data_IF_607390236439
#
_entry.id   IF_607390236439
#
_cell.length_a   1.000
_cell.length_b   1.000
_cell.length_c   1.000
_cell.angle_alpha   90.00
_cell.angle_beta   90.00
_cell.angle_gamma   90.00
#
_symmetry.space_group_name_H-M   'P 1'
#
loop_
_entity.id
_entity.type
_entity.pdbx_description
1 polymer ?
#
# COMPACT_ATOMS: atom_id res chain seq x y z
N UNK A 1 -5.05 -20.93 -6.38
CA UNK A 1 -3.76 -20.89 -6.91
C UNK A 1 -3.01 -21.00 -5.56
N UNK A 2 -2.01 -21.03 -5.35
CA UNK A 2 -0.83 -20.99 -3.95
C UNK A 2 -0.58 -19.18 -4.43
N UNK A 3 -0.21 -18.84 -3.48
CA UNK A 3 -0.11 -16.87 -2.90
C UNK A 3 1.20 -17.09 -1.80
N UNK A 4 2.05 -16.41 -2.07
CA UNK A 4 2.45 -15.92 -1.26
C UNK A 4 2.59 -14.70 -0.93
N UNK A 5 2.18 -13.53 0.55
CA UNK A 5 1.79 -12.32 0.58
C UNK A 5 2.65 -11.77 2.01
N UNK A 6 4.43 -11.32 1.11
CA UNK A 6 4.82 -10.50 2.25
C UNK A 6 4.46 -9.32 2.92
N UNK A 7 5.13 -8.82 3.47
CA UNK A 7 3.53 -7.78 4.66
C UNK A 7 2.44 -8.25 5.05
N UNK A 8 1.87 -9.52 4.72
CA UNK A 8 0.48 -10.01 4.76
C UNK A 8 -0.07 -9.85 6.36
N UNK A 9 0.75 -9.61 7.38
CA UNK A 9 0.08 -8.70 8.58
C UNK A 9 -0.02 -7.35 8.56
N UNK A 10 0.47 -7.06 7.85
CA UNK A 10 0.26 -5.11 7.73
C UNK A 10 -1.05 -4.92 7.27
N UNK A 11 -1.76 -3.51 6.82
CA UNK A 11 -2.71 -2.99 6.98
C UNK A 11 -3.09 -3.38 5.35
N UNK A 12 -2.86 -2.96 3.98
CA UNK A 12 -2.95 -3.46 2.96
C UNK A 12 -2.53 -5.42 2.79
N UNK A 13 -1.56 -5.76 3.22
CA UNK A 13 -1.51 -7.35 2.80
C UNK A 13 -2.56 -7.86 3.46
N UNK A 14 -2.74 -7.85 4.70
CA UNK A 14 -4.03 -8.54 5.48
C UNK A 14 -5.43 -8.29 5.29
N UNK A 15 -5.83 -7.21 4.57
CA UNK A 15 -6.76 -7.04 3.79
C UNK A 15 -6.98 -7.91 2.39
N UNK A 16 -5.70 -7.84 2.26
CA UNK A 16 -5.35 -8.66 0.69
C UNK A 16 -5.65 -9.99 1.27
N UNK A 17 -4.75 -10.51 1.87
CA UNK A 17 -5.26 -11.82 2.38
C UNK A 17 -6.65 -12.25 2.42
N UNK A 18 -7.26 -11.42 3.43
CA UNK A 18 -8.41 -12.24 3.49
C UNK A 18 -9.28 -11.90 1.92
N UNK A 19 -9.27 -11.22 0.84
CA UNK A 19 -9.93 -11.48 -0.27
C UNK A 19 -9.25 -12.71 -1.05
N UNK A 20 -8.22 -13.11 -0.80
CA UNK A 20 -7.12 -14.06 -1.35
C UNK A 20 -8.53 -15.60 -1.08
N UNK A 21 -8.21 -16.09 0.50
CA UNK A 21 -8.98 -16.74 1.10
C UNK A 21 -10.61 -16.93 0.71
N UNK A 22 -10.89 -15.77 0.54
CA UNK A 22 -12.41 -15.73 0.27
C UNK A 22 -12.74 -16.28 -0.79
N UNK A 23 -11.59 -16.25 -2.06
CA UNK A 23 -11.63 -16.34 -3.09
C UNK A 23 -11.15 -18.29 -2.92
N UNK A 24 -11.11 -18.60 -2.22
CA UNK A 24 -10.84 -20.30 -1.86
C UNK A 24 -9.08 -20.45 -2.42
N UNK A 25 -8.04 -19.47 -2.51
CA UNK A 25 -6.91 -19.75 -2.40
C UNK A 25 -6.35 -19.78 -1.13
N UNK A 26 -5.06 -20.83 -1.46
CA UNK A 26 -4.03 -21.30 -0.51
C UNK A 26 -3.14 -19.98 0.36
N UNK A 27 -3.10 -19.44 1.01
CA UNK A 27 -1.94 -18.18 1.41
C UNK A 27 -1.09 -18.53 2.16
N UNK A 28 0.08 -18.14 1.73
CA UNK A 28 1.37 -17.92 2.87
C UNK A 28 1.96 -16.41 3.13
N UNK A 29 1.54 -16.43 4.42
CA UNK A 29 2.27 -15.06 4.56
C UNK A 29 3.77 -15.32 5.28
N UNK A 30 3.76 -13.71 4.95
CA UNK A 30 5.46 -13.46 5.70
C UNK A 30 5.49 -12.34 5.94
N UNK A 31 6.20 -12.18 7.03
CA UNK A 31 5.70 -11.03 7.87
C UNK A 31 6.78 -10.83 9.30
N UNK A 32 7.27 -9.58 9.05
CA UNK A 32 8.78 -9.54 10.36
C UNK A 32 7.87 -9.25 11.77
N UNK A 33 6.44 -8.38 11.64
CA UNK A 33 5.83 -8.28 12.32
C UNK A 33 6.20 -6.70 13.44
N UNK A 34 7.21 -6.08 12.33
CA UNK A 34 7.57 -5.12 12.87
C UNK A 34 6.51 -3.48 12.85
N UNK A 35 5.92 -3.92 12.00
CA UNK A 35 4.78 -2.73 12.02
C UNK A 35 3.02 -3.62 11.34
N UNK A 36 3.39 -4.86 11.38
CA UNK A 36 2.27 -5.81 11.33
C UNK A 36 1.83 -5.94 12.16
N UNK A 37 0.63 -7.05 12.18
CA UNK A 37 -0.28 -7.36 13.30
C UNK A 37 -0.66 -8.41 12.94
N UNK A 38 -0.36 -9.66 14.10
CA UNK A 38 -1.09 -10.90 13.93
C UNK A 38 -2.38 -10.54 14.17
N UNK A 39 -2.91 -9.53 14.76
CA UNK A 39 -4.81 -8.99 15.20
C UNK A 39 -5.53 -9.08 13.96
N UNK A 40 -4.87 -8.63 12.81
CA UNK A 40 -5.20 -8.04 11.56
C UNK A 40 -5.23 -9.52 10.98
N UNK A 41 -5.35 -10.38 11.30
CA UNK A 41 -5.19 -11.74 10.59
C UNK A 41 -6.14 -12.58 11.41
N UNK A 42 -6.57 -12.32 12.44
CA UNK A 42 -7.07 -12.73 13.58
C UNK A 42 -8.59 -13.66 13.00
N UNK A 43 -9.47 -13.42 12.05
CA UNK A 43 -10.60 -13.78 11.57
C UNK A 43 -9.58 -14.77 10.28
N UNK A 44 -9.07 -14.49 9.80
CA UNK A 44 -8.46 -15.06 8.65
C UNK A 44 -7.88 -16.68 9.22
N UNK A 45 -7.34 -16.70 10.60
CA UNK A 45 -6.84 -17.55 11.39
C UNK A 45 -7.75 -18.19 11.65
N UNK A 46 -8.81 -17.87 12.58
CA UNK A 46 -9.94 -18.66 13.30
C UNK A 46 -10.66 -19.64 12.23
N UNK A 47 -10.86 -19.22 11.30
CA UNK A 47 -11.61 -20.10 10.36
C UNK A 47 -10.32 -21.31 9.54
N UNK A 48 -11.38 -22.39 10.16
CA UNK A 48 -10.15 -23.64 9.56
C UNK A 48 -10.47 -24.33 8.66
N UNK A 49 -11.41 -23.32 7.73
CA UNK A 49 -11.86 -24.03 6.33
C UNK A 49 -10.51 -23.21 4.97
N UNK A 50 -10.01 -21.85 5.85
CA UNK A 50 -9.01 -21.15 4.63
C UNK A 50 -7.76 -21.79 4.96
N UNK A 51 -6.88 -22.01 3.68
CA UNK A 51 -5.37 -22.48 3.72
C UNK A 51 -4.77 -21.15 4.43
N UNK A 52 -4.67 -20.80 5.52
CA UNK A 52 -3.64 -20.07 5.76
C UNK A 52 -1.97 -20.50 6.47
N UNK A 53 -1.09 -20.13 6.25
CA UNK A 53 0.19 -20.10 7.10
C UNK A 53 0.41 -18.76 7.07
N UNK A 54 1.10 -18.41 8.32
CA UNK A 54 1.73 -17.55 8.47
C UNK A 54 3.23 -17.82 9.40
N UNK A 55 4.22 -17.20 8.98
CA UNK A 55 5.60 -17.06 9.27
C UNK A 55 6.18 -16.12 9.70
N UNK A 56 6.86 -15.82 10.65
CA UNK A 56 6.98 -14.27 11.00
C UNK A 56 8.85 -14.54 10.67
N UNK A 57 8.95 -13.92 10.04
CA UNK A 57 10.04 -14.08 9.18
C UNK A 57 10.15 -12.41 8.43
N UNK A 58 11.46 -11.74 8.51
CA UNK A 58 12.22 -10.52 7.46
C UNK A 58 12.62 -11.60 6.66
N UNK A 59 12.23 -10.27 5.23
CA UNK A 59 12.36 -10.62 3.78
C UNK A 59 14.16 -10.46 3.52
N UNK A 60 14.68 -10.00 4.83
CA UNK A 60 16.37 -9.76 4.58
C UNK A 60 16.69 -11.15 5.11
N UNK A 61 15.95 -12.40 5.90
CA UNK A 61 16.48 -13.55 5.93
C UNK A 61 16.89 -14.24 5.27
N UNK A 62 17.66 -14.85 4.63
CA UNK A 62 18.03 -16.63 4.34
C UNK A 62 16.61 -17.14 4.55
N UNK A 63 16.29 -17.05 5.20
CA UNK A 63 14.87 -18.58 5.80
C UNK A 63 13.70 -18.12 4.45
N UNK A 64 13.68 -16.78 4.04
CA UNK A 64 12.67 -17.05 3.17
C UNK A 64 12.84 -17.54 1.85
N UNK A 65 14.05 -17.71 1.70
CA UNK A 65 14.27 -18.77 0.05
C UNK A 65 14.34 -20.06 0.71
N UNK A 66 13.91 -20.50 1.42
CA UNK A 66 13.90 -21.87 1.82
C UNK A 66 12.51 -22.13 2.06
N UNK A 67 11.88 -21.33 2.68
CA UNK A 67 10.30 -21.21 2.61
C UNK A 67 9.45 -20.89 1.46
N UNK A 68 9.69 -20.32 0.50
CA UNK A 68 9.58 -20.11 -0.75
C UNK A 68 9.55 -21.43 -1.48
N UNK A 69 11.40 -21.87 -1.35
CA UNK A 69 11.53 -23.35 -2.17
C UNK A 69 10.58 -24.57 -2.09
N UNK A 70 9.84 -24.61 -0.22
CA UNK A 70 9.35 -25.75 0.08
C UNK A 70 7.92 -25.39 -0.40
N UNK A 71 7.61 -24.25 -0.38
CA UNK A 71 5.87 -23.90 -0.54
C UNK A 71 5.74 -23.81 -1.56
N UNK A 72 6.50 -23.50 -2.68
CA UNK A 72 5.94 -23.03 -4.25
C UNK A 72 5.10 -22.19 -4.65
N UNK A 73 5.06 -20.76 -4.08
CA UNK A 73 3.64 -20.00 -4.60
C UNK A 73 4.03 -20.22 -6.12
N UNK A 74 2.49 -20.16 -6.71
CA UNK A 74 1.98 -19.59 -8.34
C UNK A 74 2.60 -18.14 -8.36
N UNK A 75 2.02 -17.40 -7.33
CA UNK A 75 2.01 -16.30 -7.36
C UNK A 75 3.24 -15.19 -6.19
N UNK A 76 3.28 -14.56 -5.89
CA UNK A 76 3.90 -13.66 -4.97
C UNK A 76 3.78 -12.41 -5.00
N UNK A 77 3.00 -11.39 -3.82
CA UNK A 77 2.23 -10.69 -3.43
C UNK A 77 3.31 -9.49 -2.66
N UNK A 78 4.22 -9.19 -3.32
CA UNK A 78 5.38 -8.68 -2.29
C UNK A 78 5.05 -7.08 -1.72
N UNK A 79 4.45 -6.45 -0.35
CA UNK A 79 3.76 -5.67 -0.09
C UNK A 79 5.18 -5.32 1.43
N UNK A 80 5.38 -6.39 1.73
CA UNK A 80 6.44 -6.32 3.20
C UNK A 80 7.53 -4.49 2.09
N UNK A 81 7.45 -3.79 3.52
CA UNK A 81 8.41 -2.97 2.98
C UNK A 81 8.87 -1.98 4.50
N UNK A 82 9.64 -1.12 4.57
CA UNK A 82 10.15 -0.25 5.21
C UNK A 82 9.29 1.34 5.09
N UNK A 83 8.10 1.64 5.10
CA UNK A 83 7.34 2.19 4.12
C UNK A 83 7.13 3.84 5.20
N UNK A 84 7.81 4.22 6.25
CA UNK A 84 7.94 5.56 6.73
C UNK A 84 8.68 6.47 5.78
N UNK A 85 8.45 7.19 5.02
CA UNK A 85 9.67 8.06 4.58
C UNK A 85 10.64 8.73 5.26
N UNK A 86 10.08 9.03 6.63
CA UNK A 86 10.94 10.27 7.27
C UNK A 86 11.89 8.98 7.76
N UNK A 87 11.81 7.74 7.89
CA UNK A 87 12.68 6.62 8.55
C UNK A 87 13.66 6.82 7.23
N UNK A 88 12.84 6.55 6.22
CA UNK A 88 14.08 6.29 4.61
C UNK A 88 15.16 7.30 4.52
N UNK A 89 14.35 8.76 4.99
CA UNK A 89 15.59 9.84 5.11
C UNK A 89 16.72 9.72 6.25
N UNK A 90 16.17 9.71 7.46
CA UNK A 90 17.23 9.31 8.45
C UNK A 90 18.24 8.09 8.81
N UNK A 91 17.49 6.78 8.13
CA UNK A 91 18.26 5.61 8.16
C UNK A 91 18.49 5.45 6.27
N UNK A 92 18.84 6.22 5.51
CA UNK A 92 19.01 5.65 4.12
C UNK A 92 18.91 4.17 4.04
N UNK A 93 20.52 3.76 4.60
CA UNK A 93 20.47 2.58 4.68
C UNK A 93 19.78 0.73 5.19
N UNK A 94 19.23 1.61 5.74
CA UNK A 94 18.12 0.52 6.53
C UNK A 94 17.13 0.57 5.47
N UNK A 95 17.05 1.44 5.26
CA UNK A 95 15.66 1.67 4.29
C UNK A 95 16.00 0.48 2.94
N UNK A 96 17.51 0.60 2.52
CA UNK A 96 17.42 0.40 1.15
C UNK A 96 18.11 -1.17 1.52
N UNK A 97 18.82 -2.03 2.68
CA UNK A 97 18.89 -3.01 3.35
C UNK A 97 17.21 -3.98 3.43
N UNK A 98 16.23 -2.90 3.68
CA UNK A 98 14.30 -3.70 3.70
C UNK A 98 14.33 -3.59 2.25
N UNK A 99 14.24 -2.64 1.89
CA UNK A 99 13.33 -1.92 0.54
C UNK A 99 14.02 -2.76 -1.36
N UNK A 100 15.34 -2.88 -0.78
CA UNK A 100 15.93 -3.18 -1.92
C UNK A 100 16.32 -4.68 -2.18
N UNK A 101 17.74 -5.14 -0.75
CA UNK A 101 18.10 -6.42 -0.76
C UNK A 101 16.94 -6.76 -0.22
N UNK A 102 15.96 -6.54 0.83
CA UNK A 102 14.58 -7.71 0.82
C UNK A 102 14.05 -8.30 -0.53
N UNK A 103 14.00 -7.16 -1.03
CA UNK A 103 13.11 -7.17 -2.44
C UNK A 103 13.69 -8.40 -3.50
N UNK A 104 14.71 -8.07 -3.57
CA UNK A 104 16.09 -8.73 -3.86
C UNK A 104 15.99 -10.53 -3.94
N UNK A 105 15.87 -10.91 -1.95
CA UNK A 105 16.28 -12.06 -1.82
C UNK A 105 14.70 -12.68 -1.98
N UNK A 106 13.51 -12.01 -2.14
CA UNK A 106 12.18 -12.33 -2.71
C UNK A 106 12.14 -12.69 -3.91
N UNK A 107 12.85 -11.96 -5.24
CA UNK A 107 12.78 -11.96 -6.39
C UNK A 107 13.60 -13.29 -6.85
N UNK A 108 14.82 -13.26 -5.97
CA UNK A 108 15.40 -14.51 -6.35
C UNK A 108 14.70 -15.80 -5.83
N UNK A 109 14.06 -16.18 -4.73
CA UNK A 109 13.31 -16.62 -3.81
C UNK A 109 11.84 -17.27 -4.75
N UNK A 110 11.55 -16.43 -5.50
CA UNK A 110 10.43 -16.61 -6.44
C UNK A 110 10.78 -17.52 -8.40
N UNK A 111 12.13 -16.69 -8.15
CA UNK A 111 12.62 -17.49 -9.26
C UNK A 111 13.15 -18.98 -9.13
N UNK A 112 14.00 -19.34 -8.79
CA UNK A 112 14.32 -20.81 -7.68
C UNK A 112 12.88 -21.34 -7.91
N UNK A 113 11.77 -20.93 -7.05
CA UNK A 113 10.66 -21.67 -6.79
C UNK A 113 9.82 -22.12 -8.15
N UNK A 114 10.10 -21.41 -8.64
CA UNK A 114 9.31 -21.76 -10.24
C UNK A 114 8.16 -20.33 -10.38
N UNK A 115 7.92 -19.59 -9.43
CA UNK A 115 6.49 -18.69 -9.12
C UNK A 115 6.59 -18.10 -10.50
N UNK A 116 5.41 -17.72 -11.42
CA UNK A 116 4.67 -17.72 -12.41
C UNK A 116 4.93 -16.13 -12.29
N UNK A 117 4.51 -15.33 -11.39
CA UNK A 117 4.59 -14.40 -11.01
C UNK A 117 4.84 -13.25 -10.02
N UNK A 118 5.15 -12.02 -9.96
CA UNK A 118 5.50 -11.12 -8.93
C UNK A 118 4.40 -10.22 -9.10
N UNK A 119 3.62 -9.76 -7.72
CA UNK A 119 2.66 -8.62 -8.15
C UNK A 119 3.73 -7.51 -7.26
N UNK A 120 3.88 -6.43 -7.20
CA UNK A 120 5.09 -5.65 -6.55
C UNK A 120 4.13 -4.38 -6.14
N UNK A 121 4.33 -4.10 -4.53
CA UNK A 121 3.50 -2.53 -4.24
C UNK A 121 4.57 -1.53 -4.68
N UNK A 122 4.76 -0.53 -5.57
CA UNK A 122 5.49 0.43 -5.66
C UNK A 122 4.72 1.65 -4.78
N UNK A 123 4.88 2.91 -5.23
CA UNK A 123 4.39 4.13 -4.67
C UNK A 123 4.51 5.03 -5.36
N UNK A 124 3.61 5.67 -6.00
CA UNK A 124 2.79 6.54 -7.01
C UNK A 124 3.47 7.95 -6.46
N UNK A 125 2.83 7.81 -5.00
CA UNK A 125 2.88 9.32 -4.16
C UNK A 125 4.30 9.26 -4.39
N UNK A 126 5.61 8.86 -4.26
CA UNK A 126 6.85 8.66 -4.14
C UNK A 126 7.62 8.29 -5.51
N UNK A 127 7.89 7.72 -6.08
CA UNK A 127 8.63 7.13 -7.07
C UNK A 127 8.78 8.28 -8.16
N UNK A 128 7.33 9.38 -8.78
CA UNK A 128 7.77 10.72 -9.64
C UNK A 128 8.25 11.79 -8.90
N UNK A 129 8.22 11.92 -7.55
CA UNK A 129 9.03 12.73 -7.33
C UNK A 129 8.01 14.54 -6.69
N UNK A 130 8.46 15.26 -7.02
CA UNK A 130 7.37 16.53 -7.09
C UNK A 130 6.96 16.79 -8.67
N UNK A 131 5.90 16.24 -9.33
CA UNK A 131 6.00 16.93 -10.22
C UNK A 131 4.88 18.23 -10.27
N UNK A 132 4.93 19.06 -11.64
CA UNK A 132 4.92 20.18 -11.92
C UNK A 132 3.20 20.24 -11.95
N UNK A 133 2.66 21.15 -11.34
CA UNK A 133 1.20 21.14 -10.86
C UNK A 133 0.20 20.80 -12.26
N UNK A 134 0.42 21.02 -13.61
CA UNK A 134 0.24 21.19 -14.51
C UNK A 134 0.56 19.68 -15.63
N UNK A 135 1.02 18.93 -14.39
CA UNK A 135 1.13 17.43 -15.24
C UNK A 135 0.11 16.48 -14.68
N UNK A 136 -0.99 16.91 -13.80
CA UNK A 136 -1.32 16.51 -12.83
C UNK A 136 -3.01 16.00 -13.39
N UNK A 137 -3.39 14.68 -13.47
CA UNK A 137 -2.92 13.41 -12.72
C UNK A 137 -1.70 12.57 -13.63
N UNK A 138 -0.22 12.43 -12.94
CA UNK A 138 0.64 12.30 -13.11
C UNK A 138 0.38 10.76 -14.14
N UNK A 139 0.59 10.31 -15.30
CA UNK A 139 0.72 8.89 -15.75
C UNK A 139 1.88 8.13 -15.88
N UNK A 140 2.26 6.86 -16.10
CA UNK A 140 2.92 6.33 -15.83
C UNK A 140 4.80 6.77 -16.89
N UNK A 141 3.85 7.66 -17.93
CA UNK A 141 4.95 8.14 -18.75
C UNK A 141 5.62 9.39 -18.16
N UNK A 142 5.66 10.01 -16.59
CA UNK A 142 6.02 10.90 -16.64
C UNK A 142 7.29 10.14 -15.70
N UNK A 143 8.54 11.40 -15.94
CA UNK A 143 10.16 10.73 -15.38
C UNK A 143 9.64 10.21 -13.92
N UNK A 144 10.55 9.34 -13.57
CA UNK A 144 10.48 8.83 -12.05
C UNK A 144 11.83 9.43 -11.72
N UNK A 145 11.82 11.10 -10.98
CA UNK A 145 12.21 11.59 -10.43
C UNK A 145 12.29 11.54 -8.82
N UNK A 146 12.45 9.97 -8.21
CA UNK A 146 12.28 10.33 -6.53
C UNK A 146 12.92 11.10 -5.95
N UNK A 147 12.50 12.16 -4.62
CA UNK A 147 13.18 12.64 -4.19
C UNK A 147 13.35 12.15 -2.22
N UNK A 148 12.78 10.82 -2.22
CA UNK A 148 13.33 10.16 -0.76
C UNK A 148 13.74 9.20 -1.36
N UNK A 149 14.76 8.43 -0.23
CA UNK A 149 15.28 6.91 -0.16
C UNK A 149 14.09 5.89 -0.41
N UNK A 150 13.19 5.97 0.06
CA UNK A 150 11.93 4.73 0.16
C UNK A 150 11.52 5.30 -1.78
N UNK A 151 11.30 6.51 -2.01
CA UNK A 151 10.85 6.65 -3.23
C UNK A 151 11.96 6.23 -4.12
N UNK A 152 13.36 6.41 -4.11
CA UNK A 152 14.27 5.53 -5.04
C UNK A 152 14.27 3.90 -5.04
N UNK A 153 14.40 3.38 -3.32
CA UNK A 153 14.25 1.99 -3.23
C UNK A 153 12.99 1.25 -4.41
N UNK A 154 11.73 2.09 -4.34
CA UNK A 154 10.50 1.33 -4.91
C UNK A 154 10.52 1.82 -6.42
N UNK A 155 11.68 2.79 -6.67
CA UNK A 155 11.64 2.87 -8.49
C UNK A 155 12.93 1.77 -8.50
N UNK A 156 13.93 1.68 -7.67
CA UNK A 156 14.86 0.71 -7.90
C UNK A 156 14.66 -0.79 -8.33
N UNK A 157 12.92 -1.10 -7.26
CA UNK A 157 12.58 -2.32 -7.58
C UNK A 157 12.13 -2.77 -8.69
N UNK A 158 11.35 -1.42 -9.57
CA UNK A 158 10.75 -1.52 -10.66
C UNK A 158 12.04 -2.01 -11.72
N UNK A 159 12.70 -1.18 -11.54
CA UNK A 159 13.92 -1.68 -12.51
C UNK A 159 14.47 -3.06 -12.37
N UNK A 160 14.69 -3.88 -11.00
CA UNK A 160 14.88 -5.32 -10.85
C UNK A 160 13.64 -6.27 -11.65
N UNK A 161 12.42 -5.81 -11.49
CA UNK A 161 11.66 -6.34 -11.65
C UNK A 161 11.51 -6.60 -13.48
N UNK A 162 12.18 -5.66 -14.26
CA UNK A 162 11.85 -5.51 -15.48
C UNK A 162 12.92 -6.56 -15.98
N UNK A 163 14.21 -6.36 -15.16
CA UNK A 163 15.52 -7.34 -15.41
C UNK A 163 15.17 -8.88 -14.90
N UNK A 164 14.36 -8.77 -14.03
CA UNK A 164 14.31 -10.43 -14.00
C UNK A 164 13.61 -11.29 -14.91
N UNK A 165 11.89 -10.41 -15.59
CA UNK A 165 11.62 -10.29 -16.64
C UNK A 165 12.56 -10.83 -17.79
N UNK A 166 13.43 -9.78 -18.15
CA UNK A 166 13.94 -10.29 -19.30
C UNK A 166 15.17 -11.59 -19.18
N UNK A 167 15.72 -11.61 -18.13
CA UNK A 167 16.47 -12.18 -17.92
C UNK A 167 16.30 -14.19 -17.34
N UNK A 168 15.31 -14.08 -16.86
CA UNK A 168 14.69 -15.60 -16.41
C UNK A 168 13.21 -15.66 -16.80
N UNK A 169 12.53 -14.80 -17.39
CA UNK A 169 10.97 -15.13 -17.38
C UNK A 169 10.01 -14.81 -16.70
N UNK A 170 10.44 -14.13 -15.66
CA UNK A 170 9.57 -13.92 -13.92
C UNK A 170 8.41 -12.97 -14.46
N UNK A 171 7.34 -13.07 -14.56
CA UNK A 171 6.59 -11.84 -14.92
C UNK A 171 5.83 -11.13 -13.84
N UNK A 172 5.87 -10.35 -13.96
CA UNK A 172 5.39 -9.10 -12.94
C UNK A 172 4.11 -8.02 -13.05
N UNK A 173 3.71 -7.66 -12.28
CA UNK A 173 3.14 -6.25 -12.44
C UNK A 173 3.68 -5.38 -10.83
N UNK A 174 4.04 -4.18 -11.47
CA UNK A 174 4.20 -2.98 -10.32
C UNK A 174 2.44 -2.60 -10.39
N UNK A 175 2.31 -2.55 -8.94
CA UNK A 175 1.48 -1.03 -9.03
C UNK A 175 1.67 0.17 -7.68
N UNK A 176 1.77 1.42 -8.57
CA UNK A 176 2.04 2.39 -7.87
C UNK A 176 0.97 3.00 -7.77
N UNK A 177 1.43 2.93 -5.92
CA UNK A 177 0.04 3.32 -5.19
C UNK A 177 -0.05 4.42 -4.99
N UNK A 178 -1.38 5.16 -4.84
CA UNK A 178 -1.97 6.54 -4.67
C UNK A 178 -2.00 6.55 -3.10
N UNK A 179 -2.41 7.13 -2.21
CA UNK A 179 -2.72 7.61 -0.70
C UNK A 179 -3.78 6.59 -0.52
N UNK A 180 -3.12 5.33 0.15
CA UNK A 180 -4.19 4.16 0.26
C UNK A 180 -5.20 4.58 1.77
N UNK A 181 -5.85 4.55 1.54
CA UNK A 181 -6.68 4.31 3.40
C UNK A 181 -7.76 3.63 3.94
N UNK A 182 -8.47 3.31 4.79
CA UNK A 182 -9.03 2.09 5.35
C UNK A 182 -8.85 1.69 6.69
N UNK A 183 -9.76 0.47 6.94
CA UNK A 183 -9.67 -0.20 8.10
C UNK A 183 -8.13 -0.64 8.60
N UNK A 184 -7.72 -1.05 9.44
CA UNK A 184 -6.35 -1.84 9.97
C UNK A 184 -5.57 -0.59 9.49
N UNK A 185 -5.76 0.74 9.63
CA UNK A 185 -4.75 1.78 9.26
C UNK A 185 -4.28 1.97 10.60
N UNK A 186 -3.08 2.13 10.77
CA UNK A 186 -2.45 2.10 12.18
C UNK A 186 -2.51 3.86 12.35
N UNK A 187 -3.05 4.47 13.39
CA UNK A 187 -2.66 5.84 13.64
C UNK A 187 -1.90 6.14 14.35
N UNK A 188 -0.86 5.35 14.54
CA UNK A 188 0.60 5.77 15.11
C UNK A 188 1.67 5.82 14.20
N UNK A 189 1.65 4.82 13.31
CA UNK A 189 2.80 5.22 12.16
C UNK A 189 2.94 5.68 11.19
N UNK A 190 3.38 6.01 10.28
CA UNK A 190 3.49 6.70 9.01
C UNK A 190 1.82 6.85 8.65
N UNK A 191 0.88 7.13 9.71
CA UNK A 191 -0.57 6.67 9.22
C UNK A 191 -0.84 8.06 8.24
N UNK A 192 -1.59 7.36 7.39
CA UNK A 192 -2.29 8.21 6.47
C UNK A 192 -3.02 9.48 7.46
N UNK A 193 -3.34 10.83 7.08
CA UNK A 193 -4.16 11.40 7.39
C UNK A 193 -5.85 10.82 8.25
N UNK A 194 -6.00 10.05 7.61
CA UNK A 194 -7.53 9.20 7.39
C UNK A 194 -7.70 8.57 8.95
N UNK A 195 -6.23 8.03 9.27
CA UNK A 195 -6.72 7.31 10.54
C UNK A 195 -6.83 7.80 11.49
N UNK A 196 -5.78 8.92 11.76
CA UNK A 196 -5.69 9.85 12.77
C UNK A 196 -6.88 10.83 12.80
N UNK A 197 -7.64 11.58 11.80
CA UNK A 197 -8.94 11.95 11.86
C UNK A 197 -9.65 10.95 12.60
N UNK A 198 -9.89 9.74 12.11
CA UNK A 198 -10.96 9.13 12.83
C UNK A 198 -11.13 8.68 14.15
N UNK A 199 -9.41 8.37 14.75
CA UNK A 199 -8.91 8.49 16.22
C UNK A 199 -9.21 9.54 16.80
N UNK A 200 -9.12 10.68 16.21
CA UNK A 200 -9.41 11.70 16.78
C UNK A 200 -10.63 12.23 16.89
N UNK A 201 -12.13 12.43 16.01
CA UNK A 201 -12.81 12.53 15.61
C UNK A 201 -14.20 11.99 16.42
N UNK A 202 -13.84 10.33 16.89
CA UNK A 202 -13.95 9.75 17.83
C UNK A 202 -14.18 9.91 19.10
N UNK A 203 -12.86 9.94 19.13
CA UNK A 203 -12.40 10.27 21.11
C UNK A 203 -13.14 11.79 21.06
N UNK A 204 -13.79 12.69 20.51
CA UNK A 204 -14.28 13.97 20.51
C UNK A 204 -12.75 15.11 20.56
N UNK A 205 -12.08 14.33 20.48
CA UNK A 205 -10.75 15.41 19.67
C UNK A 205 -10.27 16.50 19.01
N UNK A 206 -9.66 17.52 18.66
CA UNK A 206 -9.31 18.34 17.68
C UNK A 206 -8.09 17.91 17.00
N UNK A 207 -8.47 17.62 15.57
CA UNK A 207 -7.59 17.53 14.40
C UNK A 207 -7.27 18.21 14.11
N UNK A 208 -5.40 17.88 13.46
CA UNK A 208 -4.31 19.04 13.89
C UNK A 208 -4.41 18.32 12.06
N UNK A 209 -4.83 19.98 11.18
CA UNK A 209 -4.39 20.56 9.83
C UNK A 209 -2.65 20.69 9.98
N UNK A 210 -2.07 20.18 9.33
CA UNK A 210 -0.42 21.20 8.96
C UNK A 210 -0.55 22.22 7.72
N UNK A 211 -0.25 23.28 7.77
CA UNK A 211 -0.25 24.13 6.93
C UNK A 211 -1.81 25.05 6.68
N UNK A 212 -1.91 25.54 5.74
CA UNK A 212 -3.49 25.82 5.63
C UNK A 212 -4.36 24.85 5.08
N UNK A 213 -4.22 23.73 5.04
CA UNK A 213 -4.80 22.59 4.47
C UNK A 213 -5.28 21.76 3.28
N UNK A 214 -4.77 22.89 2.50
CA UNK A 214 -4.82 22.93 0.65
C UNK A 214 -3.75 22.20 -0.21
N UNK A 215 -3.00 21.54 0.39
CA UNK A 215 -2.16 20.03 -0.08
C UNK A 215 -3.03 19.34 -0.28
N UNK A 216 -2.96 18.61 -1.58
CA UNK A 216 -3.86 17.52 -2.27
C UNK A 216 -3.17 16.29 -2.04
N UNK A 217 -4.22 15.31 -1.72
CA UNK A 217 -3.68 14.06 -2.66
C UNK A 217 -4.86 13.37 -2.98
N UNK A 218 -4.35 11.83 -3.37
CA UNK A 218 -5.13 11.10 -4.25
C UNK A 218 -5.41 10.00 -3.37
N UNK A 219 -6.93 10.19 -2.49
CA UNK A 219 -7.24 9.01 -1.84
C UNK A 219 -7.71 7.79 -2.39
N UNK A 220 -7.17 6.52 -2.30
CA UNK A 220 -7.71 5.59 -2.93
C UNK A 220 -8.20 4.44 -1.69
N UNK A 221 -9.45 4.12 -1.72
CA UNK A 221 -9.39 3.21 -0.72
C UNK A 221 -8.85 1.80 -0.76
N UNK A 222 -8.78 0.87 0.28
CA UNK A 222 -8.24 -0.33 0.71
C UNK A 222 -8.33 -1.72 -0.07
N UNK A 223 -10.37 -1.37 -0.72
CA UNK A 223 -10.76 -2.78 -1.22
C UNK A 223 -10.41 -2.63 -2.34
N UNK A 224 -10.48 -1.12 -3.27
CA UNK A 224 -10.04 -0.86 -4.96
C UNK A 224 -8.59 -1.34 -5.29
N UNK A 225 -7.87 -1.09 -3.83
CA UNK A 225 -6.36 -1.45 -4.17
C UNK A 225 -5.94 -2.76 -4.37
N UNK A 226 -6.90 -3.47 -2.99
CA UNK A 226 -6.67 -5.14 -2.99
C UNK A 226 -7.17 -6.31 -4.57
N UNK A 227 -8.22 -5.19 -4.93
CA UNK A 227 -8.85 -5.66 -5.92
C UNK A 227 -8.21 -5.77 -7.22
N UNK A 228 -7.08 -4.39 -7.49
CA UNK A 228 -5.89 -4.29 -8.19
C UNK A 228 -4.73 -5.40 -8.32
N UNK A 229 -4.90 -5.58 -6.92
CA UNK A 229 -3.79 -6.61 -6.86
C UNK A 229 -4.28 -7.96 -6.91
N UNK A 230 -5.71 -8.75 -6.87
CA UNK A 230 -6.23 -9.84 -7.21
C UNK A 230 -6.24 -9.66 -8.69
N UNK A 231 -6.62 -8.71 -9.82
CA UNK A 231 -6.57 -9.29 -11.06
C UNK A 231 -5.09 -8.78 -11.67
N UNK A 232 -3.86 -8.37 -10.96
CA UNK A 232 -2.79 -8.26 -11.44
C UNK A 232 -2.38 -9.50 -11.23
N UNK A 233 -2.64 -10.85 -10.44
CA UNK A 233 -1.90 -12.13 -10.52
C UNK A 233 -2.45 -12.43 -11.53
N UNK A 234 -3.53 -12.49 -12.38
CA UNK A 234 -3.92 -12.69 -13.83
C UNK A 234 -3.79 -11.58 -15.02
N UNK A 235 -3.60 -10.42 -15.05
CA UNK A 235 -3.10 -9.95 -15.80
C UNK A 235 -1.99 -8.94 -15.48
N UNK A 236 -2.02 -7.88 -16.26
CA UNK A 236 -0.77 -6.89 -16.83
C UNK A 236 0.52 -7.31 -16.70
N UNK A 237 0.78 -7.87 -17.39
CA UNK A 237 2.47 -8.70 -17.22
C UNK A 237 3.18 -7.69 -17.59
N UNK A 238 4.45 -7.27 -17.27
CA UNK A 238 5.93 -6.91 -17.49
C UNK A 238 5.61 -4.87 -17.66
N UNK A 239 4.53 -4.76 -17.04
CA UNK A 239 3.70 -3.16 -16.61
C UNK A 239 3.72 -2.74 -14.91
N UNK A 240 4.03 -1.29 -15.01
CA UNK A 240 3.72 -0.37 -13.74
C UNK A 240 2.70 -0.02 -14.23
N UNK A 241 1.57 0.01 -13.41
CA UNK A 241 0.00 0.54 -13.46
C UNK A 241 0.15 1.98 -12.17
N UNK A 242 -0.52 2.72 -12.10
CA UNK A 242 -1.43 3.88 -11.45
C UNK A 242 -2.23 3.61 -10.76
N UNK A 243 -1.91 2.87 -9.91
CA UNK A 243 -3.59 2.57 -8.79
C UNK A 243 -3.97 3.71 -7.87
N UNK A 244 -5.09 4.68 -8.41
CA UNK A 244 -5.59 6.41 -7.72
C UNK A 244 -7.01 6.26 -8.37
N UNK A 245 -7.09 7.74 -8.19
CA UNK A 245 -8.45 8.18 -8.44
C UNK A 245 -8.60 9.29 -9.26
N UNK A 246 -7.23 9.74 -10.21
CA UNK A 246 -7.49 10.62 -11.00
C UNK A 246 -7.78 11.98 -10.00
N UNK A 247 -8.35 12.06 -8.63
CA UNK A 247 -8.79 12.89 -7.89
C UNK A 247 -7.98 13.65 -6.68
N UNK A 248 -7.60 15.17 -6.69
CA UNK A 248 -7.19 15.64 -6.18
C UNK A 248 -7.70 15.72 -4.73
N UNK A 249 -7.45 15.39 -3.39
CA UNK A 249 -8.40 15.80 -2.28
C UNK A 249 -7.46 16.64 -1.36
N UNK A 250 -8.19 17.77 -0.97
CA UNK A 250 -7.24 18.74 -0.04
C UNK A 250 -7.23 17.79 0.90
N UNK A 251 -6.30 18.69 2.14
CA UNK A 251 -6.67 17.59 3.35
C UNK A 251 -7.51 18.07 4.37
N UNK A 252 -7.83 19.89 4.13
CA UNK A 252 -9.18 20.01 4.48
C UNK A 252 -10.42 19.69 3.89
N UNK A 253 -10.78 19.44 2.78
CA UNK A 253 -12.06 18.36 1.83
C UNK A 253 -11.87 17.36 3.11
N UNK A 254 -10.76 16.36 3.01
CA UNK A 254 -10.97 15.36 3.55
C UNK A 254 -11.32 15.88 5.03
N UNK A 255 -10.71 15.91 5.70
CA UNK A 255 -11.20 16.66 7.31
C UNK A 255 -12.94 16.63 7.25
N UNK A 256 -13.43 17.70 6.36
CA UNK A 256 -14.80 17.90 6.27
C UNK A 256 -15.83 16.74 6.24
N UNK A 257 -15.10 15.65 5.06
CA UNK A 257 -15.89 14.82 5.13
C UNK A 257 -16.11 13.36 5.75
N UNK A 258 -15.00 13.68 6.89
CA UNK A 258 -14.65 13.03 8.37
C UNK A 258 -15.54 13.30 8.96
N UNK A 259 -15.16 14.41 9.70
CA UNK A 259 -16.52 15.30 10.54
C UNK A 259 -17.83 14.95 9.81
N UNK A 260 -18.67 14.74 8.75
CA UNK A 260 -19.42 14.66 8.47
C UNK A 260 -19.85 13.49 8.52
N UNK A 261 -19.02 12.77 8.50
CA UNK A 261 -19.59 11.02 8.79
C UNK A 261 -19.05 10.71 10.06
N UNK A 262 -18.45 11.63 11.07
CA UNK A 262 -18.45 11.20 12.57
C UNK A 262 -19.83 12.39 13.41
N UNK A 263 -20.50 12.88 12.46
CA UNK A 263 -21.67 13.31 13.24
C UNK A 263 -21.09 14.47 13.95
N UNK A 264 -19.60 14.97 13.46
CA UNK A 264 -18.88 15.94 14.14
C UNK A 264 -18.80 17.70 13.19
N UNK A 265 -19.77 17.70 12.34
CA UNK A 265 -19.76 18.79 11.17
C UNK A 265 -19.20 20.09 12.26
N UNK A 266 -19.83 20.84 13.10
CA UNK A 266 -19.29 21.89 13.87
C UNK A 266 -18.39 21.66 14.66
N UNK A 267 -17.58 21.01 14.36
CA UNK A 267 -15.87 21.13 14.72
C UNK A 267 -14.45 21.76 14.09
N UNK A 268 -14.40 22.21 14.27
CA UNK A 268 -13.13 22.96 13.85
C UNK A 268 -11.73 22.47 13.87
N UNK A 269 -11.20 21.97 12.93
CA UNK A 269 -9.56 22.38 12.93
C UNK A 269 -8.72 22.70 14.11
N UNK A 270 -7.49 22.15 14.40
CA UNK A 270 -6.60 22.97 14.87
C UNK A 270 -5.33 23.12 13.53
N UNK A 271 -5.26 24.43 13.43
CA UNK A 271 -4.44 24.69 12.54
C UNK A 271 -2.62 24.76 13.12
N UNK A 272 -1.45 24.12 12.51
CA UNK A 272 -0.11 23.66 12.64
C UNK A 272 0.67 24.29 11.96
N UNK A 273 2.39 24.79 11.59
CA UNK A 273 2.80 25.42 10.90
C UNK A 273 3.03 24.46 9.43
N UNK A 274 3.14 24.32 8.70
CA UNK A 274 3.48 23.39 7.53
C UNK A 274 4.61 22.99 7.45
N UNK A 275 4.70 21.57 7.26
CA UNK A 275 5.60 20.28 7.28
C UNK A 275 7.03 20.75 6.36
N UNK A 276 8.21 20.61 6.33
CA UNK A 276 8.81 20.95 5.57
C UNK A 276 9.22 19.93 4.83
N UNK A 277 9.05 20.15 3.10
CA UNK A 277 9.56 18.85 2.67
C UNK A 277 8.21 17.97 2.11
N UNK A 278 6.90 18.64 2.34
CA UNK A 278 5.55 17.95 2.03
C UNK A 278 5.11 18.27 0.65
N UNK A 279 5.26 17.18 -0.34
CA UNK A 279 4.47 17.08 -1.70
C UNK A 279 3.37 18.79 -1.45
N UNK A 280 2.93 19.67 -2.42
CA UNK A 280 2.05 20.63 -2.17
C UNK A 280 0.88 19.83 -3.25
N UNK A 281 0.83 18.62 -3.90
CA UNK A 281 -0.06 18.19 -4.73
C UNK A 281 -0.03 16.76 -5.80
N UNK A 282 -0.51 15.99 -5.34
CA UNK A 282 -0.50 14.68 -5.94
C UNK A 282 -1.74 13.85 -6.54
N UNK A 283 -1.85 13.56 -7.56
CA UNK A 283 -2.98 12.59 -8.16
C UNK A 283 -2.09 11.90 -9.57
N UNK A 284 -2.77 10.68 -9.65
CA UNK A 284 -2.34 9.25 -10.35
C UNK A 284 -3.60 9.10 -11.43
N UNK A 285 -3.00 9.49 -12.38
CA UNK A 285 -3.95 8.71 -13.79
C UNK A 285 -3.95 7.38 -13.91
N UNK A 286 -5.01 6.42 -13.46
CA UNK A 286 -5.38 4.82 -13.70
C UNK A 286 -5.67 4.33 -15.31
N UNK A 287 -5.42 5.31 -16.09
CA UNK A 287 -5.98 4.35 -17.64
C UNK A 287 -5.34 3.28 -18.01
N UNK A 288 -4.06 3.13 -17.43
CA UNK A 288 -3.14 2.15 -17.85
C UNK A 288 -3.84 0.63 -17.37
N UNK A 289 -4.14 1.14 -15.78
CA UNK A 289 -4.49 0.06 -14.91
C UNK A 289 -5.90 -0.06 -15.33
N UNK A 290 -6.80 0.73 -16.13
CA UNK A 290 -7.72 0.17 -16.50
C UNK A 290 -7.92 -0.87 -17.94
N UNK A 291 -6.26 -0.32 -18.74
CA UNK A 291 -6.24 -1.22 -19.82
C UNK A 291 -6.13 -2.18 -19.61
N UNK A 292 -4.79 -2.22 -18.53
CA UNK A 292 -4.02 -3.75 -18.67
C UNK A 292 -5.04 -4.87 -17.36
N UNK A 293 -5.67 -3.83 -16.20
CA UNK A 293 -6.43 -4.62 -14.96
C UNK A 293 -7.62 -4.95 -14.94
N UNK A 294 -7.95 -3.87 -16.32
CA UNK A 294 -9.87 -4.08 -16.39
C UNK A 294 -10.21 -3.39 -14.73
N UNK A 295 -9.04 -2.85 -14.34
CA UNK A 295 -9.75 -2.10 -12.99
C UNK A 295 -9.54 -0.25 -12.86
N UNK A 296 -10.84 0.20 -12.05
CA UNK A 296 -10.99 1.23 -12.04
C UNK A 296 -11.54 1.22 -10.32
N UNK A 297 -10.90 2.34 -9.84
CA UNK A 297 -11.89 2.44 -8.22
C UNK A 297 -13.62 2.96 -8.19
N UNK A 298 -13.87 2.22 -7.31
CA UNK A 298 -15.61 2.41 -7.35
C UNK A 298 -15.90 2.98 -5.80
N UNK A 299 -14.89 3.16 -4.80
CA UNK A 299 -15.54 3.48 -3.74
C UNK A 299 -15.22 5.04 -3.50
N UNK A 300 -16.31 6.03 -3.53
CA UNK A 300 -16.26 7.27 -3.05
C UNK A 300 -15.45 7.87 -1.53
N UNK A 301 -14.77 8.77 -1.79
CA UNK A 301 -14.25 9.26 -0.20
C UNK A 301 -15.40 9.31 0.77
N UNK A 302 -16.50 9.75 0.62
CA UNK A 302 -17.62 9.59 1.84
C UNK A 302 -18.05 8.12 2.09
N UNK A 303 -17.82 7.23 1.55
CA UNK A 303 -17.95 6.25 1.39
C UNK A 303 -16.86 5.20 2.40
N UNK A 304 -16.20 5.63 1.80
CA UNK A 304 -14.49 5.19 2.38
C UNK A 304 -14.53 5.72 3.20
N UNK A 305 -14.64 7.11 3.80
CA UNK A 305 -14.45 7.63 5.79
C UNK A 305 -15.58 7.18 6.68
N UNK A 306 -16.86 7.00 6.04
CA UNK A 306 -17.81 6.09 6.91
C UNK A 306 -17.47 4.59 6.96
N UNK A 307 -16.96 3.60 6.37
CA UNK A 307 -16.40 2.67 6.57
C UNK A 307 -15.29 2.46 7.72
N UNK A 308 -14.34 3.69 7.27
CA UNK A 308 -13.38 3.32 8.44
C UNK A 308 -13.58 4.35 9.64
N UNK A 309 -14.40 4.86 9.79
CA UNK A 309 -14.84 5.62 11.53
C UNK A 309 -16.37 4.26 12.04
N UNK A 310 -16.74 3.47 11.37
CA UNK A 310 -17.30 2.41 11.69
C UNK A 310 -16.48 1.19 12.16
N UNK A 311 -15.41 1.28 11.19
CA UNK A 311 -14.19 0.08 11.88
C UNK A 311 -13.41 0.26 13.08
N UNK A 312 -13.50 1.72 13.00
CA UNK A 312 -12.44 2.41 14.54
C UNK A 312 -13.64 2.64 15.47
N UNK A 313 -15.00 2.59 15.66
CA UNK A 313 -15.97 3.10 16.62
C UNK A 313 -15.89 1.78 17.02
N UNK A 314 -16.49 0.48 16.03
CA UNK A 314 -16.46 -1.09 16.85
C UNK A 314 -15.14 -1.69 17.74
N UNK A 315 -14.05 -1.23 17.50
CA UNK A 315 -12.87 -1.59 18.19
C UNK A 315 -12.56 -0.91 19.93
N UNK A 316 -13.20 0.52 19.72
CA UNK A 316 -13.78 1.02 20.94
C UNK A 316 -14.47 0.71 21.94
N UNK A 317 -15.09 0.00 21.65
CA UNK A 317 -16.39 -0.32 22.86
C UNK A 317 -15.66 -1.92 22.82
#
# INVERSE_FOLDING_TARGET
MRALVTGGAGFIGSTLVDRLLAEGHAVDVVDDLSTGSLTNLAEARADRNHQLSVHQLDVRSPEVVDLVARRKPEVVFHLAAQADVRVSVARPVFDAEVNVIGSLNVLEAARAAGARKVVFASSGGTIYGDPDPADLPVTEAHPQRPVSPYGVAKKVVGDYLHAYRVLHGLEFTALALANVYGPRQDPHGEAGVVAIFAGKLLAGEACTIFGDGRQTRDFVYVDDVVDAFVRAAGRGSGVLCNIGTATETSVLRLYEVMAAAAGRSDAAPVFAPERPGELARSALDPARARLHLAWEPWTTLEDGAAAVLRWFADRQS
#
